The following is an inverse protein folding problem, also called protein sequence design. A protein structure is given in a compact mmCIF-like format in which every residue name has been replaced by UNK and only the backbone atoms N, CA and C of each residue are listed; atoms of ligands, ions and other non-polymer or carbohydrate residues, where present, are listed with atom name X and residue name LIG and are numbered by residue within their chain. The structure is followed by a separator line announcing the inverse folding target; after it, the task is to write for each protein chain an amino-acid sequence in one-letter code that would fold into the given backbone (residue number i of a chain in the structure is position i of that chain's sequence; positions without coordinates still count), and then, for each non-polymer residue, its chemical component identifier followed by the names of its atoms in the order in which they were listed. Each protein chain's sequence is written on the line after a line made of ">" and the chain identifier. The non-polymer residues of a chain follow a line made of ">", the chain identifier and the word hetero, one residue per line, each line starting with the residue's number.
data_IF_959613967485
#
_entry.id   IF_959613967485
#
_cell.length_a   1.000
_cell.length_b   1.000
_cell.length_c   1.000
_cell.angle_alpha   90.00
_cell.angle_beta   90.00
_cell.angle_gamma   90.00
#
_symmetry.space_group_name_H-M   'P 1'
#
loop_
_entity.id
_entity.type
_entity.pdbx_description
1 polymer ?
#
# COMPACT_ATOMS: atom_id res chain seq x y z
N UNK A 1 64.20 -11.11 52.94
CA UNK A 1 63.13 -11.16 51.86
C UNK A 1 62.37 -11.01 53.61
N UNK A 2 61.80 -9.81 53.78
CA UNK A 2 61.18 -9.18 55.27
C UNK A 2 60.23 -8.18 54.70
N UNK A 3 60.08 -7.92 53.46
CA UNK A 3 59.21 -6.79 53.09
C UNK A 3 58.03 -6.86 52.33
N UNK A 4 57.56 -7.91 52.09
CA UNK A 4 56.37 -8.25 51.59
C UNK A 4 54.64 -8.33 52.90
N UNK A 5 55.41 -8.72 53.97
CA UNK A 5 54.15 -9.23 54.93
C UNK A 5 52.87 -7.79 55.34
N UNK A 6 54.17 -6.59 55.71
CA UNK A 6 53.43 -5.86 55.83
C UNK A 6 52.45 -4.66 55.24
N UNK A 7 52.56 -4.62 54.14
CA UNK A 7 51.53 -3.99 52.51
C UNK A 7 50.57 -4.93 52.48
N UNK A 8 50.64 -6.39 52.29
CA UNK A 8 49.36 -7.13 52.49
C UNK A 8 48.75 -7.07 53.38
N UNK A 9 49.11 -7.07 54.94
CA UNK A 9 48.31 -6.67 56.00
C UNK A 9 47.37 -5.59 56.35
N UNK A 10 48.10 -4.59 55.50
CA UNK A 10 47.73 -3.03 55.13
C UNK A 10 46.40 -3.38 54.56
N UNK A 11 46.35 -3.63 53.28
CA UNK A 11 45.19 -3.72 52.30
C UNK A 11 44.49 -4.61 52.82
N UNK A 12 44.74 -5.48 52.77
CA UNK A 12 43.76 -7.08 53.62
C UNK A 12 42.62 -5.66 54.70
N UNK A 13 43.11 -5.22 55.74
CA UNK A 13 42.53 -4.70 56.84
C UNK A 13 41.58 -3.28 56.32
N UNK A 14 42.09 -2.88 55.11
CA UNK A 14 41.46 -1.80 54.71
C UNK A 14 40.29 -2.49 53.96
N UNK A 15 40.31 -3.25 53.13
CA UNK A 15 39.34 -4.15 52.43
C UNK A 15 38.48 -4.71 53.04
N UNK A 16 38.49 -5.00 54.16
CA UNK A 16 37.73 -5.66 55.37
C UNK A 16 37.05 -5.05 55.78
N UNK A 17 37.64 -3.15 56.37
CA UNK A 17 36.95 -2.39 57.08
C UNK A 17 35.82 -1.49 55.60
N UNK A 18 36.27 -1.70 54.53
CA UNK A 18 35.16 -1.00 53.50
C UNK A 18 34.19 -2.29 53.45
N UNK A 19 34.70 -3.96 53.61
CA UNK A 19 33.50 -4.01 52.73
C UNK A 19 32.37 -4.44 54.30
N UNK A 20 33.23 -4.22 55.55
CA UNK A 20 32.08 -4.26 56.53
C UNK A 20 31.29 -3.11 57.11
N UNK A 21 32.08 -1.62 56.47
CA UNK A 21 31.23 -0.43 56.14
C UNK A 21 29.88 -0.79 54.98
N UNK A 22 30.29 -1.65 53.87
CA UNK A 22 29.52 -1.89 52.71
C UNK A 22 27.72 -2.64 53.43
N UNK A 23 28.65 -3.83 54.25
CA UNK A 23 27.51 -4.49 54.79
C UNK A 23 27.00 -3.31 55.78
N UNK A 24 27.23 -2.96 56.73
CA UNK A 24 26.70 -2.49 57.30
C UNK A 24 25.63 -1.27 56.99
N UNK A 25 26.01 -0.58 56.19
CA UNK A 25 25.58 0.47 55.02
C UNK A 25 23.75 -0.20 54.35
N UNK A 26 24.30 -1.39 54.12
CA UNK A 26 23.09 -1.87 53.16
C UNK A 26 21.96 -2.91 54.33
N UNK A 27 22.62 -2.80 55.43
CA UNK A 27 21.77 -3.63 56.53
C UNK A 27 21.09 -2.54 56.93
N UNK A 28 21.50 -1.23 56.73
CA UNK A 28 20.41 -0.04 57.24
C UNK A 28 19.75 0.43 56.34
N UNK A 29 19.77 0.28 54.74
CA UNK A 29 19.20 0.38 53.69
C UNK A 29 17.72 -0.49 53.86
N UNK A 30 18.57 -1.40 53.74
CA UNK A 30 17.35 -2.74 54.28
C UNK A 30 16.31 -2.79 55.71
N UNK A 31 16.55 -2.47 56.27
CA UNK A 31 16.06 -2.24 57.77
C UNK A 31 15.00 -1.03 57.22
N UNK A 32 14.92 0.29 56.83
CA UNK A 32 14.71 1.50 56.34
C UNK A 32 13.97 1.05 55.06
N UNK A 33 14.34 -0.23 54.05
CA UNK A 33 13.30 -0.28 53.07
C UNK A 33 12.14 -1.32 53.32
N UNK A 34 12.23 -2.37 54.71
CA UNK A 34 11.39 -3.17 54.95
C UNK A 34 10.32 -2.19 55.91
N UNK A 35 10.95 -1.42 56.49
CA UNK A 35 9.66 -0.38 57.01
C UNK A 35 9.09 0.25 56.44
N UNK A 36 9.76 0.80 55.17
CA UNK A 36 8.95 1.73 54.26
C UNK A 36 7.99 0.57 53.73
N UNK A 37 8.29 -0.35 53.14
CA UNK A 37 7.24 -1.57 52.80
C UNK A 37 6.41 -2.01 53.25
N UNK A 38 6.07 -2.15 54.69
CA UNK A 38 5.43 -2.27 55.82
C UNK A 38 4.30 -1.37 56.20
N UNK A 39 4.95 -0.50 56.09
CA UNK A 39 4.16 1.02 55.83
C UNK A 39 3.25 1.12 54.65
N UNK A 40 3.71 0.78 53.59
CA UNK A 40 3.15 1.25 51.79
C UNK A 40 2.76 -0.15 51.38
N UNK A 41 1.99 -1.20 52.32
CA UNK A 41 2.22 -2.60 51.79
C UNK A 41 0.86 -2.34 51.11
N UNK A 42 -0.51 -1.63 51.17
CA UNK A 42 -1.66 -1.21 50.58
C UNK A 42 -1.49 -0.78 49.50
N UNK A 43 -0.13 0.34 49.29
CA UNK A 43 -0.32 1.00 47.93
C UNK A 43 0.76 0.53 47.47
N UNK A 44 1.08 -0.50 47.68
CA UNK A 44 2.28 -1.08 46.57
C UNK A 44 1.30 -2.50 46.23
N UNK A 45 0.44 -3.08 46.69
CA UNK A 45 -0.59 -4.03 46.76
C UNK A 45 -1.35 -3.98 45.32
N UNK A 46 -2.19 -2.47 45.64
CA UNK A 46 -2.59 -1.48 44.59
C UNK A 46 -1.90 -1.69 43.56
N UNK A 47 -0.98 -0.99 43.46
CA UNK A 47 -0.35 -1.26 42.19
C UNK A 47 0.23 -2.24 41.32
N UNK A 48 0.16 -3.45 42.56
CA UNK A 48 0.69 -4.40 41.51
C UNK A 48 -0.99 -4.58 40.84
N UNK A 49 -1.74 -5.02 41.95
CA UNK A 49 -3.64 -4.89 41.47
C UNK A 49 -3.28 -4.34 39.85
N UNK A 50 -3.12 -3.15 39.87
CA UNK A 50 -2.81 -2.09 38.94
C UNK A 50 -2.40 -2.43 37.61
N UNK A 51 -1.34 -2.81 37.80
CA UNK A 51 -0.50 -4.16 36.76
C UNK A 51 -1.48 -4.97 36.02
N UNK A 52 -1.75 -6.00 36.85
CA UNK A 52 -1.97 -7.21 36.73
C UNK A 52 -3.40 -6.82 36.02
N UNK A 53 -4.03 -5.82 36.05
CA UNK A 53 -5.32 -5.22 35.57
C UNK A 53 -4.73 -4.88 33.84
N UNK A 54 -4.09 -4.16 33.89
CA UNK A 54 -3.79 -3.52 32.66
C UNK A 54 -3.22 -4.59 32.15
N UNK A 55 -2.18 -5.60 32.31
CA UNK A 55 -1.83 -6.67 31.60
C UNK A 55 -2.60 -7.62 31.15
N UNK A 56 -3.44 -7.92 32.04
CA UNK A 56 -5.22 -8.45 31.25
C UNK A 56 -6.18 -8.11 30.20
N UNK A 57 -6.22 -6.22 30.08
CA UNK A 57 -6.48 -5.82 29.38
C UNK A 57 -6.18 -5.85 28.04
N UNK A 58 -4.44 -5.53 28.35
CA UNK A 58 -3.61 -6.08 27.03
C UNK A 58 -3.45 -7.25 26.60
N UNK A 59 -3.79 -8.19 26.91
CA UNK A 59 -3.46 -9.80 26.91
C UNK A 59 -4.93 -9.86 26.24
N UNK A 60 -6.55 -9.45 26.61
CA UNK A 60 -7.47 -9.92 25.89
C UNK A 60 -7.82 -8.81 24.46
N UNK A 61 -6.83 -7.67 24.96
CA UNK A 61 -6.85 -6.95 23.48
C UNK A 61 -6.40 -7.18 22.44
N UNK A 62 -5.16 -8.01 22.98
CA UNK A 62 -3.94 -8.60 22.44
C UNK A 62 -4.60 -10.06 21.17
N UNK A 63 -5.06 -10.89 22.15
CA UNK A 63 -5.83 -12.00 21.75
C UNK A 63 -7.38 -11.72 20.88
N UNK A 64 -8.14 -10.67 20.75
CA UNK A 64 -9.28 -9.96 20.12
C UNK A 64 -8.62 -9.43 18.58
N UNK A 65 -7.32 -8.81 18.52
CA UNK A 65 -6.69 -8.35 17.54
C UNK A 65 -6.18 -9.66 16.62
N UNK A 66 -5.45 -10.77 17.37
CA UNK A 66 -5.17 -11.53 16.46
C UNK A 66 -6.35 -12.34 16.20
N UNK A 67 -7.02 -12.63 16.86
CA UNK A 67 -8.57 -13.56 16.16
C UNK A 67 -9.17 -12.67 15.41
N UNK A 68 -8.93 -11.08 15.19
CA UNK A 68 -9.76 -10.31 13.84
C UNK A 68 -8.62 -10.81 12.73
N UNK A 69 -7.21 -10.47 13.18
CA UNK A 69 -6.13 -10.38 12.24
C UNK A 69 -6.81 -12.28 11.43
N UNK A 70 -6.83 -13.10 12.19
CA UNK A 70 -6.82 -14.58 11.79
C UNK A 70 -8.02 -14.40 10.77
N UNK A 71 -8.89 -14.17 11.09
CA UNK A 71 -10.28 -13.52 9.80
C UNK A 71 -10.06 -12.96 8.97
N UNK A 72 -9.51 -12.05 9.04
CA UNK A 72 -8.97 -11.39 7.89
C UNK A 72 -8.23 -11.67 7.02
N UNK A 73 -7.29 -12.49 7.19
CA UNK A 73 -6.26 -13.40 6.52
C UNK A 73 -6.98 -14.46 5.79
N UNK A 74 -8.11 -15.15 6.61
CA UNK A 74 -8.80 -16.31 5.89
C UNK A 74 -9.82 -15.65 4.98
N UNK A 75 -10.58 -14.78 4.86
CA UNK A 75 -11.11 -14.12 3.86
C UNK A 75 -10.28 -13.20 2.99
N UNK A 76 -9.03 -12.84 3.07
CA UNK A 76 -7.88 -12.48 2.22
C UNK A 76 -7.80 -14.29 1.27
N UNK A 77 -7.52 -15.11 1.89
CA UNK A 77 -6.34 -15.92 1.14
C UNK A 77 -8.04 -16.91 0.45
N UNK A 78 -9.55 -16.43 0.83
CA UNK A 78 -10.65 -17.18 0.10
C UNK A 78 -10.85 -16.06 -0.86
N UNK A 79 -10.61 -14.72 -0.73
CA UNK A 79 -10.46 -13.97 -1.94
C UNK A 79 -9.53 -14.08 -3.70
N UNK A 80 -8.33 -15.16 -2.81
CA UNK A 80 -7.18 -14.79 -3.41
C UNK A 80 -7.41 -16.36 -4.19
N UNK A 81 -7.98 -17.33 -3.59
CA UNK A 81 -8.25 -18.28 -3.92
C UNK A 81 -9.77 -17.93 -5.50
N UNK A 82 -10.18 -17.72 -5.51
CA UNK A 82 -11.40 -16.98 -6.50
C UNK A 82 -11.11 -16.29 -7.62
N UNK A 83 -10.10 -15.31 -7.22
CA UNK A 83 -8.86 -14.73 -8.21
C UNK A 83 -8.02 -15.73 -9.04
N UNK A 84 -7.76 -16.69 -8.38
CA UNK A 84 -7.07 -17.56 -9.05
C UNK A 84 -7.82 -19.02 -9.86
N UNK A 85 -8.63 -19.68 -9.06
CA UNK A 85 -10.49 -20.21 -10.01
C UNK A 85 -10.78 -19.52 -11.04
N UNK A 86 -10.82 -18.22 -11.26
CA UNK A 86 -11.25 -17.03 -12.02
C UNK A 86 -9.86 -17.40 -13.71
N UNK A 87 -8.94 -17.47 -12.93
CA UNK A 87 -7.83 -17.47 -14.08
C UNK A 87 -8.11 -18.87 -14.56
N UNK A 88 -7.82 -19.62 -14.32
CA UNK A 88 -7.57 -21.06 -14.34
C UNK A 88 -8.89 -21.47 -15.47
N UNK A 89 -10.19 -21.19 -14.96
CA UNK A 89 -11.32 -20.64 -15.38
C UNK A 89 -11.06 -20.42 -16.57
N UNK A 90 -10.97 -18.91 -16.84
CA UNK A 90 -10.63 -18.24 -18.43
C UNK A 90 -9.57 -18.73 -19.38
N UNK A 91 -8.31 -19.92 -18.49
CA UNK A 91 -7.37 -20.58 -18.98
C UNK A 91 -8.52 -22.05 -19.55
N UNK A 92 -8.99 -22.36 -19.64
CA UNK A 92 -9.82 -24.00 -19.25
C UNK A 92 -10.85 -23.73 -20.46
N UNK A 93 -11.25 -22.58 -20.60
CA UNK A 93 -12.70 -21.79 -21.03
C UNK A 93 -11.83 -21.88 -23.02
N UNK A 94 -12.62 -23.25 -23.62
CA UNK A 94 -12.25 -22.73 -25.00
C UNK A 94 -13.65 -21.78 -25.97
N UNK A 95 -14.46 -21.24 -24.95
CA UNK A 95 -15.81 -20.65 -25.76
C UNK A 95 -16.60 -19.89 -24.27
N UNK A 96 -17.83 -19.43 -24.93
CA UNK A 96 -18.78 -18.47 -23.77
C UNK A 96 -18.80 -19.00 -22.54
N UNK A 97 -19.09 -20.17 -22.21
CA UNK A 97 -19.38 -20.99 -21.09
C UNK A 97 -18.56 -20.92 -19.97
N UNK A 98 -17.20 -20.70 -20.43
CA UNK A 98 -16.07 -20.57 -19.53
C UNK A 98 -15.90 -19.32 -18.99
N UNK A 99 -16.46 -18.83 -19.78
CA UNK A 99 -15.85 -16.76 -19.52
C UNK A 99 -17.14 -16.63 -18.36
N UNK A 100 -18.16 -17.23 -18.76
CA UNK A 100 -19.54 -16.85 -17.03
C UNK A 100 -19.14 -17.35 -16.18
N UNK A 101 -18.18 -18.42 -15.32
CA UNK A 101 -17.82 -19.00 -14.75
C UNK A 101 -16.57 -18.04 -14.18
N UNK A 102 -15.80 -17.79 -15.33
CA UNK A 102 -14.43 -16.83 -14.95
C UNK A 102 -14.97 -15.43 -14.44
N UNK A 103 -15.88 -15.06 -14.80
CA UNK A 103 -16.30 -13.48 -14.57
C UNK A 103 -17.20 -13.40 -13.14
N UNK A 104 -18.55 -14.87 -13.05
CA UNK A 104 -18.75 -14.94 -11.36
C UNK A 104 -17.71 -15.09 -10.57
N UNK A 105 -16.37 -15.86 -10.96
CA UNK A 105 -15.21 -16.19 -9.51
C UNK A 105 -14.96 -14.59 -9.43
N UNK A 106 -14.47 -14.05 -10.40
CA UNK A 106 -13.87 -12.69 -10.75
C UNK A 106 -14.32 -11.91 -9.41
N UNK A 107 -16.39 -11.80 -9.71
CA UNK A 107 -16.76 -11.15 -8.76
C UNK A 107 -16.81 -11.63 -7.52
N UNK A 108 -16.91 -12.73 -7.08
CA UNK A 108 -16.74 -13.41 -5.92
C UNK A 108 -15.47 -13.00 -5.08
N UNK A 109 -14.33 -13.07 -5.87
CA UNK A 109 -12.91 -11.95 -5.68
C UNK A 109 -13.24 -10.82 -5.01
N UNK A 110 -13.63 -9.73 -6.25
CA UNK A 110 -13.86 -8.40 -5.71
C UNK A 110 -14.89 -8.46 -4.37
N UNK A 111 -16.04 -8.63 -4.10
CA UNK A 111 -16.84 -8.47 -3.18
C UNK A 111 -16.48 -9.26 -1.83
N UNK A 112 -15.14 -10.25 -1.76
CA UNK A 112 -14.38 -10.43 -0.64
C UNK A 112 -13.68 -9.69 -0.03
N UNK A 113 -12.76 -9.07 -1.44
CA UNK A 113 -11.84 -7.80 -1.08
C UNK A 113 -12.21 -6.82 -1.04
N UNK A 114 -13.53 -6.34 -1.19
CA UNK A 114 -14.69 -5.12 -0.42
C UNK A 114 -14.89 -5.37 0.87
N UNK A 115 -15.36 -7.07 1.11
CA UNK A 115 -15.68 -6.87 2.05
C UNK A 115 -14.62 -6.47 3.38
N UNK A 116 -13.49 -7.16 2.89
CA UNK A 116 -11.92 -6.80 3.71
C UNK A 116 -11.99 -5.27 3.78
N UNK A 117 -11.88 -4.37 3.18
CA UNK A 117 -11.66 -2.94 3.33
C UNK A 117 -12.58 -2.44 4.11
N UNK A 118 -14.11 -2.56 3.80
CA UNK A 118 -14.89 -2.68 4.91
C UNK A 118 -14.91 -2.78 6.33
N UNK A 119 -14.62 -4.47 6.38
CA UNK A 119 -14.53 -4.78 7.96
C UNK A 119 -12.95 -4.74 8.50
N UNK A 120 -11.75 -4.99 8.09
CA UNK A 120 -10.61 -4.10 8.57
C UNK A 120 -9.76 -3.68 7.65
N UNK A 121 -10.97 -1.94 7.43
CA UNK A 121 -10.10 -0.93 7.42
C UNK A 121 -8.93 -0.42 8.26
N UNK A 122 -7.66 -0.32 8.06
CA UNK A 122 -6.70 0.17 8.96
C UNK A 122 -5.73 -1.19 9.54
N UNK A 123 -6.42 -2.16 9.10
CA UNK A 123 -5.54 -3.37 9.59
C UNK A 123 -4.44 -3.68 7.98
N UNK A 124 -3.16 -4.52 8.33
CA UNK A 124 -2.51 -4.48 7.50
C UNK A 124 -3.12 -5.49 5.43
N UNK A 125 -4.07 -6.15 6.21
CA UNK A 125 -5.39 -7.10 5.75
C UNK A 125 -6.00 -6.23 5.05
N UNK A 126 -6.19 -5.01 5.47
CA UNK A 126 -7.49 -4.19 4.76
C UNK A 126 -6.27 -3.20 3.69
N UNK A 127 -5.63 -2.72 3.89
CA UNK A 127 -4.96 -2.09 3.19
C UNK A 127 -4.24 -3.02 1.66
N UNK A 128 -3.88 -4.10 2.06
CA UNK A 128 -3.43 -5.24 0.66
C UNK A 128 -4.60 -5.36 0.28
N UNK A 129 -6.26 -5.31 0.51
CA UNK A 129 -7.36 -5.78 0.28
C UNK A 129 -7.62 -4.49 -1.13
N UNK A 130 -7.43 -2.81 -0.45
CA UNK A 130 -7.22 -2.11 -1.90
C UNK A 130 -6.35 -2.69 -3.10
N UNK A 131 -5.08 -2.34 -2.64
CA UNK A 131 -4.45 -2.91 -3.94
C UNK A 131 -4.74 -3.81 -4.45
N UNK A 132 -5.14 -5.29 -4.33
CA UNK A 132 -5.67 -6.12 -4.57
C UNK A 132 -6.50 -6.02 -5.62
N UNK A 133 -8.01 -4.75 -5.26
CA UNK A 133 -8.60 -4.86 -5.83
C UNK A 133 -8.28 -3.99 -7.21
N UNK A 134 -7.62 -3.07 -7.14
CA UNK A 134 -6.97 -1.77 -8.06
C UNK A 134 -6.51 -3.04 -9.13
N UNK A 135 -5.76 -4.20 -8.60
CA UNK A 135 -5.09 -5.55 -9.37
C UNK A 135 -6.44 -6.08 -10.35
N UNK A 136 -7.21 -6.68 -9.96
CA UNK A 136 -8.30 -7.34 -10.17
C UNK A 136 -8.80 -6.29 -10.93
N UNK A 137 -9.57 -5.14 -10.74
CA UNK A 137 -9.90 -4.55 -12.05
C UNK A 137 -8.66 -3.94 -13.49
N UNK A 138 -7.66 -3.57 -12.85
CA UNK A 138 -6.72 -3.76 -13.97
C UNK A 138 -6.77 -4.48 -14.85
N UNK A 139 -6.92 -6.29 -14.45
CA UNK A 139 -6.79 -7.31 -15.13
C UNK A 139 -8.27 -7.68 -15.78
N UNK A 140 -8.97 -6.74 -15.66
CA UNK A 140 -10.54 -6.70 -16.29
C UNK A 140 -10.21 -5.63 -17.06
N UNK A 141 -9.60 -4.88 -17.62
CA UNK A 141 -9.67 -3.49 -18.18
C UNK A 141 -10.23 -2.51 -18.03
N UNK A 142 -10.78 -2.76 -16.27
CA UNK A 142 -11.49 -1.12 -16.12
C UNK A 142 -10.40 -0.76 -15.23
N UNK A 143 -10.16 0.33 -16.23
CA UNK A 143 -8.91 1.07 -15.47
C UNK A 143 -9.44 2.17 -15.14
N UNK A 144 -10.17 3.11 -14.92
CA UNK A 144 -11.05 4.06 -14.21
C UNK A 144 -11.21 3.64 -12.70
N UNK A 145 -11.84 2.14 -12.26
CA UNK A 145 -11.87 1.35 -11.01
C UNK A 145 -10.80 1.22 -10.54
N UNK A 146 -9.78 0.89 -11.42
CA UNK A 146 -8.50 0.56 -10.74
C UNK A 146 -7.64 2.17 -10.63
N UNK A 147 -7.57 2.91 -11.19
CA UNK A 147 -6.87 4.54 -10.99
C UNK A 147 -7.62 4.22 -9.99
N UNK A 148 -8.93 4.63 -8.85
CA UNK A 148 -9.65 4.86 -8.20
C UNK A 148 -8.78 4.02 -6.90
N UNK A 149 -8.86 2.73 -7.09
CA UNK A 149 -8.27 2.03 -5.82
C UNK A 149 -6.93 2.21 -5.59
N UNK A 150 -5.47 2.35 -6.89
CA UNK A 150 -4.42 2.74 -6.45
C UNK A 150 -3.86 3.92 -6.29
N UNK A 151 -4.87 4.98 -6.42
CA UNK A 151 -4.85 6.35 -6.02
C UNK A 151 -5.29 6.65 -4.43
N UNK A 152 -6.28 5.61 -3.82
CA UNK A 152 -7.02 5.39 -2.56
C UNK A 152 -5.84 4.84 -1.95
N UNK A 153 -4.61 3.96 -2.61
CA UNK A 153 -3.75 3.24 -1.76
C UNK A 153 -2.41 4.17 -1.70
N UNK A 154 -1.84 4.85 -2.60
CA UNK A 154 -0.68 5.71 -2.50
C UNK A 154 -1.63 7.24 -1.22
N UNK A 155 -2.53 7.59 -1.51
CA UNK A 155 -3.20 8.51 -0.46
C UNK A 155 -2.86 8.34 0.98
N UNK A 156 -3.75 7.29 0.72
CA UNK A 156 -3.91 6.72 2.70
C UNK A 156 -3.07 5.49 2.99
N UNK A 157 -1.90 5.20 2.15
CA UNK A 157 -0.83 3.91 2.53
C UNK A 157 -0.08 4.31 2.16
N UNK A 158 0.87 5.71 2.22
CA UNK A 158 2.19 6.04 1.52
C UNK A 158 3.12 5.33 2.22
N UNK A 159 3.21 5.13 2.90
CA UNK A 159 4.70 4.44 3.61
C UNK A 159 4.50 3.16 3.97
N UNK A 160 3.01 2.23 2.87
CA UNK A 160 2.71 0.78 2.93
C UNK A 160 3.67 0.07 2.42
N UNK A 161 3.32 -1.27 2.06
CA UNK A 161 4.50 -2.08 1.71
C UNK A 161 4.27 -2.39 -0.13
N UNK A 162 2.96 -2.00 -0.61
CA UNK A 162 2.36 -1.91 -1.66
C UNK A 162 2.31 -0.70 -2.32
N UNK A 163 3.07 0.94 -1.73
CA UNK A 163 2.53 2.10 -2.13
C UNK A 163 3.55 2.39 -3.76
N UNK A 164 4.77 2.06 -3.39
CA UNK A 164 5.45 2.18 -4.97
C UNK A 164 4.87 1.34 -6.03
N UNK A 165 4.33 0.09 -5.43
CA UNK A 165 3.45 -0.63 -6.80
C UNK A 165 2.35 -0.56 -6.87
N UNK A 166 1.96 0.44 -6.10
CA UNK A 166 0.63 1.19 -6.45
C UNK A 166 0.46 2.02 -7.76
N UNK A 167 1.64 2.97 -7.24
CA UNK A 167 2.61 4.37 -7.96
C UNK A 167 2.84 3.79 -9.31
N UNK A 168 3.28 2.27 -9.29
CA UNK A 168 3.66 1.89 -10.22
C UNK A 168 2.62 1.55 -11.38
N UNK A 169 1.40 0.68 -10.84
CA UNK A 169 -0.04 0.51 -11.29
C UNK A 169 -0.36 1.44 -11.79
N UNK A 170 -0.54 2.81 -11.00
CA UNK A 170 -0.96 3.95 -11.70
C UNK A 170 -0.13 4.20 -13.53
N UNK A 171 0.98 3.95 -13.76
CA UNK A 171 2.00 4.67 -14.42
C UNK A 171 1.69 3.30 -15.71
N UNK A 172 1.53 2.08 -15.25
CA UNK A 172 0.74 1.42 -16.37
C UNK A 172 -0.48 1.20 -16.45
N UNK A 173 -0.94 1.73 -15.80
CA UNK A 173 -2.69 2.29 -16.27
C UNK A 173 -2.52 3.33 -17.67
N UNK A 174 -1.45 4.36 -17.38
CA UNK A 174 -1.88 5.25 -18.60
C UNK A 174 -0.81 4.53 -19.67
N UNK A 175 0.08 3.86 -19.44
CA UNK A 175 0.67 2.75 -20.47
C UNK A 175 -0.52 1.97 -21.47
N UNK A 176 -1.79 1.30 -20.91
CA UNK A 176 -3.03 0.68 -21.05
C UNK A 176 -3.68 1.80 -22.22
N UNK A 177 -3.77 2.46 -21.62
CA UNK A 177 -4.54 3.67 -21.93
C UNK A 177 -4.15 3.99 -23.57
N UNK A 178 -2.94 4.23 -23.67
CA UNK A 178 -1.90 4.49 -24.91
C UNK A 178 -1.71 5.48 -24.83
N UNK A 179 -1.68 6.74 -23.20
CA UNK A 179 -0.82 7.61 -23.05
C UNK A 179 0.45 7.43 -22.44
N UNK A 180 0.99 7.52 -23.64
CA UNK A 180 2.73 6.99 -23.09
C UNK A 180 3.13 8.28 -22.60
N UNK A 181 3.02 9.77 -23.12
CA UNK A 181 3.48 10.39 -22.39
C UNK A 181 3.39 10.31 -20.82
N UNK A 182 2.17 10.80 -19.97
CA UNK A 182 2.08 10.29 -18.91
C UNK A 182 2.36 9.57 -18.13
N UNK A 183 2.37 8.09 -18.82
CA UNK A 183 3.28 7.34 -18.81
C UNK A 183 4.70 7.67 -18.25
N UNK A 184 5.65 7.96 -18.96
CA UNK A 184 6.68 8.24 -19.17
C UNK A 184 7.16 9.19 -17.85
N UNK A 185 6.05 10.68 -18.07
CA UNK A 185 6.17 11.58 -16.63
C UNK A 185 5.59 10.97 -15.35
N UNK A 186 5.03 9.99 -15.02
CA UNK A 186 4.96 8.80 -13.84
C UNK A 186 6.05 8.34 -13.25
N UNK A 187 6.90 7.44 -14.86
CA UNK A 187 7.74 6.64 -13.98
C UNK A 187 8.80 7.45 -13.75
N UNK A 188 9.35 8.86 -13.97
CA UNK A 188 10.62 9.85 -14.13
C UNK A 188 9.86 10.12 -12.93
N UNK A 189 9.12 10.39 -12.50
CA UNK A 189 8.63 10.73 -10.92
C UNK A 189 9.05 9.63 -9.94
N UNK A 190 8.70 8.61 -10.62
CA UNK A 190 8.73 7.91 -9.43
C UNK A 190 10.21 7.05 -9.25
N UNK A 191 10.98 7.31 -10.36
CA UNK A 191 13.06 7.20 -10.64
C UNK A 191 13.12 7.61 -9.50
N UNK A 192 13.24 8.91 -9.36
CA UNK A 192 13.62 9.85 -8.62
C UNK A 192 13.37 9.64 -7.28
N UNK A 193 12.36 8.64 -6.76
CA UNK A 193 12.24 8.54 -5.08
C UNK A 193 12.20 7.59 -4.79
N UNK A 194 12.98 6.25 -5.63
CA UNK A 194 13.62 5.10 -5.29
C UNK A 194 14.75 4.52 -5.04
N UNK A 195 15.24 3.21 -4.60
CA UNK A 195 16.56 3.31 -4.15
C UNK A 195 17.07 2.65 -5.71
N UNK A 196 18.69 2.59 -5.79
CA UNK A 196 18.97 1.91 -6.58
C UNK A 196 19.01 0.68 -6.70
N UNK A 197 18.66 -0.37 -5.91
CA UNK A 197 17.94 -1.59 -6.28
C UNK A 197 16.78 -1.33 -7.01
N UNK A 198 15.52 -0.74 -6.09
CA UNK A 198 14.75 -0.56 -7.54
C UNK A 198 14.36 0.32 -8.90
N UNK A 199 15.42 1.14 -9.08
CA UNK A 199 15.57 1.68 -11.07
C UNK A 199 15.27 1.15 -11.64
N UNK A 200 16.56 0.09 -11.65
CA UNK A 200 16.72 -0.89 -12.83
C UNK A 200 15.09 -1.68 -13.53
N UNK A 201 14.15 -1.41 -12.54
CA UNK A 201 12.83 -2.02 -12.79
C UNK A 201 12.05 -0.83 -13.23
N UNK A 202 12.02 0.52 -12.73
CA UNK A 202 11.48 1.17 -13.29
C UNK A 202 12.00 2.18 -14.82
N UNK A 203 13.52 2.04 -14.92
CA UNK A 203 14.13 2.20 -15.97
C UNK A 203 13.43 1.47 -17.17
N UNK A 204 13.88 -0.19 -16.89
CA UNK A 204 13.19 -0.97 -18.29
C UNK A 204 11.74 -0.10 -18.54
N UNK A 205 10.80 -0.06 -17.21
CA UNK A 205 9.20 0.07 -17.94
C UNK A 205 9.35 1.92 -18.33
N UNK A 206 10.37 2.80 -18.37
CA UNK A 206 10.41 4.03 -18.67
C UNK A 206 11.09 3.50 -20.20
N UNK A 207 11.84 2.81 -20.22
CA UNK A 207 12.75 2.89 -21.93
C UNK A 207 11.50 2.21 -22.54
N UNK A 208 10.86 1.00 -21.69
CA UNK A 208 9.60 0.47 -22.64
C UNK A 208 8.39 1.42 -23.28
N UNK A 209 7.93 2.63 -22.62
CA UNK A 209 6.71 3.71 -22.78
C UNK A 209 7.83 4.78 -23.66
N UNK A 210 9.13 5.17 -23.62
CA UNK A 210 9.70 5.66 -24.36
C UNK A 210 10.13 5.69 -26.22
N UNK A 211 10.10 3.79 -26.08
CA UNK A 211 10.21 3.33 -27.33
C UNK A 211 8.69 3.35 -27.65
N UNK A 212 7.60 2.98 -27.19
CA UNK A 212 6.12 3.25 -27.33
C UNK A 212 5.77 4.11 -28.30
N UNK A 213 6.29 5.62 -27.26
CA UNK A 213 6.00 6.93 -27.47
C UNK A 213 6.73 7.38 -29.15
N UNK A 214 7.72 6.51 -29.70
CA UNK A 214 8.99 6.74 -30.81
C UNK A 214 9.69 7.20 -30.62
N UNK A 215 10.36 7.78 -29.40
CA UNK A 215 11.71 8.04 -28.97
C UNK A 215 12.94 6.74 -28.48
N UNK A 216 12.86 6.56 -29.82
CA UNK A 216 13.73 5.34 -29.44
C UNK A 216 15.15 5.86 -28.61
N UNK A 217 15.66 6.83 -29.05
CA UNK A 217 16.91 7.25 -28.45
C UNK A 217 16.79 7.34 -26.94
N UNK A 218 15.98 8.04 -26.51
CA UNK A 218 15.88 7.62 -24.91
C UNK A 218 15.63 6.34 -24.34
N UNK A 219 14.92 5.09 -25.15
CA UNK A 219 14.58 4.13 -24.61
C UNK A 219 15.99 3.09 -24.26
N UNK A 220 16.91 3.47 -25.93
CA UNK A 220 18.14 3.09 -26.25
C UNK A 220 19.05 3.41 -24.76
N UNK A 221 19.39 4.67 -24.37
CA UNK A 221 20.37 5.00 -23.30
C UNK A 221 19.93 4.48 -22.33
N UNK A 222 18.83 4.35 -21.81
CA UNK A 222 17.67 3.51 -20.48
C UNK A 222 18.15 2.00 -20.50
N UNK A 223 17.67 1.45 -21.34
CA UNK A 223 18.53 -0.31 -21.54
C UNK A 223 19.70 -0.25 -21.62
N UNK A 224 20.45 0.75 -21.89
CA UNK A 224 21.97 0.89 -21.81
C UNK A 224 22.51 0.82 -20.31
N UNK A 225 21.99 1.95 -19.46
CA UNK A 225 22.23 2.80 -18.31
C UNK A 225 21.63 1.07 -17.34
N UNK A 226 20.87 0.05 -17.94
CA UNK A 226 20.12 -0.68 -17.08
C UNK A 226 21.61 -2.28 -17.25
N UNK A 227 21.97 -1.79 -18.35
CA UNK A 227 22.85 -3.13 -18.60
C UNK A 227 24.35 -2.72 -18.02
N UNK A 228 24.56 -1.58 -17.82
CA UNK A 228 26.04 -1.10 -17.04
C UNK A 228 25.62 -1.03 -15.56
N UNK A 229 24.48 -1.08 -15.30
CA UNK A 229 24.12 -0.70 -13.81
C UNK A 229 24.45 -1.92 -12.91
N UNK A 230 24.48 -1.93 -11.39
CA UNK A 230 24.93 -3.17 -10.59
C UNK A 230 23.55 -3.61 -10.19
N UNK A 231 22.71 -3.90 -11.26
CA UNK A 231 21.22 -4.71 -11.41
C UNK A 231 21.78 -6.56 -11.54
N UNK A 232 20.84 -7.33 -11.28
CA UNK A 232 20.75 -8.68 -11.82
C UNK A 232 20.99 -8.86 -12.98
N UNK A 233 21.73 -10.07 -13.10
CA UNK A 233 22.36 -10.19 -14.62
C UNK A 233 21.03 -10.80 -15.26
N UNK A 234 19.63 -11.60 -14.41
CA UNK A 234 18.02 -11.63 -15.44
C UNK A 234 17.72 -10.25 -16.05
N UNK A 235 17.64 -9.00 -15.24
CA UNK A 235 17.40 -7.77 -15.74
C UNK A 235 18.69 -7.58 -16.55
N UNK A 236 19.58 -7.51 -16.52
CA UNK A 236 20.47 -7.07 -17.30
C UNK A 236 19.72 -8.03 -18.86
N UNK A 237 20.01 -9.29 -19.15
CA UNK A 237 19.49 -9.95 -20.57
C UNK A 237 18.66 -9.38 -21.24
N UNK A 238 17.40 -9.45 -20.01
CA UNK A 238 16.34 -8.29 -20.13
C UNK A 238 16.52 -6.95 -21.23
N UNK A 239 17.05 -6.70 -20.33
CA UNK A 239 17.54 -4.62 -21.00
C UNK A 239 18.21 -5.41 -22.24
N UNK A 240 19.21 -6.10 -22.53
CA UNK A 240 20.09 -6.19 -23.84
C UNK A 240 19.06 -6.66 -24.68
N UNK A 241 18.40 -7.99 -24.57
CA UNK A 241 17.04 -7.91 -25.70
C UNK A 241 15.98 -7.02 -25.76
N UNK A 242 15.16 -6.01 -24.91
CA UNK A 242 14.91 -4.71 -25.39
C UNK A 242 15.47 -3.77 -26.03
N UNK A 243 16.75 -4.03 -25.65
CA UNK A 243 17.90 -3.42 -26.28
C UNK A 243 18.38 -3.09 -28.35
N UNK A 244 18.02 -4.31 -27.99
CA UNK A 244 18.09 -5.20 -29.60
C UNK A 244 16.81 -4.90 -30.62
N UNK A 245 15.57 -5.34 -29.73
CA UNK A 245 14.47 -4.57 -30.33
C UNK A 245 14.46 -3.30 -30.61
N UNK A 246 14.84 -2.12 -30.10
CA UNK A 246 15.09 -0.80 -30.46
C UNK A 246 15.38 -0.45 -31.70
N UNK A 247 16.47 -1.33 -31.76
CA UNK A 247 17.86 -1.40 -32.86
C UNK A 247 16.79 -2.05 -34.24
N UNK A 248 16.08 -3.26 -33.96
CA UNK A 248 15.66 -3.35 -35.17
C UNK A 248 14.38 -2.31 -35.21
N UNK A 249 13.93 -2.15 -34.40
CA UNK A 249 12.34 -0.90 -34.86
C UNK A 249 13.32 0.13 -35.43
N UNK A 250 14.35 0.33 -35.39
CA UNK A 250 15.15 1.80 -36.14
C UNK A 250 15.49 1.06 -37.34
N UNK A 251 16.27 -0.44 -37.78
CA UNK A 251 16.80 -0.52 -39.22
C UNK A 251 15.58 -0.95 -39.70
N UNK A 252 14.59 -1.57 -39.47
CA UNK A 252 13.09 -1.99 -39.85
C UNK A 252 11.96 -1.07 -39.28
N UNK A 253 11.97 0.23 -39.81
CA UNK A 253 10.32 0.76 -39.09
C UNK A 253 9.33 0.02 -39.53
N UNK A 254 8.33 0.04 -38.56
CA UNK A 254 7.08 -0.48 -39.03
C UNK A 254 6.45 0.26 -39.92
N UNK A 255 6.13 0.04 -40.69
CA UNK A 255 4.87 0.52 -41.77
C UNK A 255 4.19 1.50 -41.17
N UNK A 256 4.20 2.76 -41.72
CA UNK A 256 3.69 4.09 -41.00
C UNK A 256 2.16 3.35 -40.95
N UNK A 257 1.90 3.70 -39.82
CA UNK A 257 0.45 3.63 -39.47
C UNK A 257 -0.35 4.61 -40.16
N UNK A 258 -0.87 4.10 -41.71
CA UNK A 258 -1.33 5.01 -42.73
C UNK A 258 -2.33 5.98 -41.86
N UNK A 259 -1.87 7.12 -41.68
CA UNK A 259 -2.54 8.31 -41.11
C UNK A 259 -3.36 8.23 -41.91
N UNK A 260 -4.89 8.32 -41.36
CA UNK A 260 -6.38 8.24 -42.08
C UNK A 260 -5.71 9.91 -43.02
N UNK A 261 -5.78 9.44 -44.20
CA UNK A 261 -5.56 10.55 -45.18
C UNK A 261 -7.00 9.89 -45.99
N UNK A 262 -8.39 10.20 -44.99
CA UNK A 262 -9.46 10.56 -45.69
C UNK A 262 -9.65 12.23 -45.18
N UNK A 263 -8.67 12.71 -45.70
CA UNK A 263 -8.79 13.85 -47.29
C UNK A 263 -10.49 13.98 -46.86
N UNK A 264 -10.80 15.26 -45.69
CA UNK A 264 -11.19 16.77 -46.01
C UNK A 264 -11.27 16.73 -47.58
N UNK A 265 -11.41 16.70 -48.12
CA UNK A 265 -11.62 17.59 -49.61
C UNK A 265 -13.02 18.09 -49.42
N UNK A 266 -12.68 19.64 -48.98
CA UNK A 266 -13.55 20.52 -48.65
C UNK A 266 -13.68 20.84 -50.18
N UNK A 267 -14.83 20.11 -51.32
CA UNK A 267 -15.53 20.95 -52.38
C UNK A 267 -15.53 21.79 -52.21
N UNK A 268 -15.23 23.20 -52.98
CA UNK A 268 -15.36 24.43 -52.67
C UNK A 268 -16.12 24.56 -54.00
N UNK A 269 -17.36 24.24 -53.86
CA UNK A 269 -19.00 24.14 -54.36
C UNK A 269 -19.14 26.15 -54.78
N UNK A 270 -18.09 26.94 -55.15
CA UNK A 270 -18.95 28.42 -55.61
C UNK A 270 -20.77 27.73 -56.54
N UNK A 271 -21.54 28.48 -55.95
CA UNK A 271 -22.65 28.83 -56.27
C UNK A 271 -23.05 30.11 -56.12
N UNK A 272 -23.42 31.09 -56.98
CA UNK A 272 -23.43 32.68 -56.88
C UNK A 272 -24.58 32.16 -57.23
N UNK A 273 -25.58 32.63 -55.80
CA UNK A 273 -26.99 34.13 -56.61
C UNK A 273 -27.59 35.00 -55.39
N UNK A 274 -27.25 36.12 -55.77
CA UNK A 274 -27.61 37.30 -55.38
C UNK A 274 -28.78 37.86 -54.46
N UNK A 275 -29.14 39.12 -53.89
CA UNK A 275 -28.91 39.04 -52.54
C UNK A 275 -31.18 39.30 -52.61
N UNK A 276 -31.85 39.10 -50.83
CA UNK A 276 -32.43 40.18 -50.46
C UNK A 276 -32.61 39.90 -49.12
N UNK A 277 -32.34 41.29 -48.82
CA UNK A 277 -32.98 41.88 -48.14
C UNK A 277 -33.06 41.59 -46.22
N UNK A 278 -33.42 43.02 -45.32
CA UNK A 278 -33.86 42.89 -44.06
C UNK A 278 -32.71 42.84 -42.84
N UNK A 279 -32.33 43.88 -42.71
CA UNK A 279 -31.62 44.39 -41.22
C UNK A 279 -33.23 44.34 -40.02
N UNK A 280 -32.87 43.36 -39.00
CA UNK A 280 -33.16 44.66 -38.00
C UNK A 280 -32.26 44.30 -36.60
N UNK A 281 -31.55 45.64 -36.19
CA UNK A 281 -30.91 45.84 -34.99
C UNK A 281 -31.53 45.37 -33.83
N UNK A 282 -31.15 45.11 -32.42
CA UNK A 282 -31.14 45.41 -31.23
C UNK A 282 -29.82 44.16 -30.66
N UNK A 283 -28.74 45.01 -30.22
CA UNK A 283 -28.67 45.73 -28.64
C UNK A 283 -29.19 44.73 -27.30
N UNK A 284 -28.71 44.45 -26.42
CA UNK A 284 -27.86 44.26 -26.00
C UNK A 284 -28.04 43.58 -24.94
N UNK A 285 -26.47 43.49 -24.15
CA UNK A 285 -26.63 43.39 -22.90
C UNK A 285 -25.50 42.57 -22.38
N UNK A 286 -25.10 42.91 -21.13
CA UNK A 286 -23.82 42.70 -20.40
C UNK A 286 -23.35 41.57 -19.90
N UNK A 287 -22.13 40.61 -19.62
CA UNK A 287 -20.85 40.47 -18.71
C UNK A 287 -21.48 40.37 -17.34
N UNK A 288 -20.93 39.44 -16.79
CA UNK A 288 -20.40 39.26 -15.67
C UNK A 288 -20.97 39.07 -14.35
N UNK A 289 -19.69 38.15 -13.18
CA UNK A 289 -20.09 38.28 -11.48
C UNK A 289 -21.06 36.86 -11.27
N UNK A 290 -20.00 35.57 -10.85
CA UNK A 290 -19.60 35.37 -9.41
C UNK A 290 -20.34 35.83 -8.13
N UNK A 291 -21.35 34.55 -7.68
CA UNK A 291 -21.06 34.42 -6.38
C UNK A 291 -20.99 33.27 -6.03
N UNK A 292 -20.36 32.58 -5.25
CA UNK A 292 -20.54 31.20 -4.45
C UNK A 292 -20.24 31.32 -3.06
N UNK A 293 -21.52 30.87 -2.06
CA UNK A 293 -21.23 30.49 -1.00
C UNK A 293 -20.68 29.14 -0.76
N UNK A 294 -19.26 29.02 0.14
CA UNK A 294 -19.04 27.83 0.82
C UNK A 294 -20.24 27.17 1.89
N UNK A 295 -20.31 26.13 1.80
CA UNK A 295 -20.37 25.43 3.44
C UNK A 295 -19.68 25.21 4.62
N UNK A 296 -20.97 25.74 5.71
CA UNK A 296 -20.73 26.30 6.98
C UNK A 296 -20.17 24.97 8.02
N UNK A 297 -19.71 25.04 8.79
CA UNK A 297 -18.79 24.07 9.68
C UNK A 297 -19.85 23.66 10.94
N UNK A 298 -19.73 22.65 11.64
CA UNK A 298 -20.78 22.13 12.77
C UNK A 298 -21.78 21.58 12.71
N UNK A 299 -21.95 19.86 13.04
CA UNK A 299 -22.39 19.89 14.31
C UNK A 299 -22.05 18.55 14.79
N UNK A 300 -21.19 17.87 15.95
CA UNK A 300 -21.45 16.76 16.58
C UNK A 300 -22.16 16.53 17.24
N UNK A 301 -23.04 15.15 17.15
CA UNK A 301 -24.05 14.80 17.70
C UNK A 301 -23.60 13.19 18.44
N UNK A 302 -23.69 13.35 19.86
CA UNK A 302 -22.96 12.31 20.54
C UNK A 302 -24.75 11.36 20.82
N UNK A 303 -25.05 10.21 20.53
CA UNK A 303 -25.88 9.58 21.61
C UNK A 303 -25.54 7.77 20.78
N UNK A 304 -26.30 6.94 21.93
CA UNK A 304 -26.40 6.37 22.98
C UNK A 304 -25.81 5.07 23.28
N UNK A 305 -25.46 4.46 24.43
CA UNK A 305 -25.04 2.95 24.89
C UNK A 305 -26.50 2.60 25.33
N UNK A 306 -26.80 1.78 24.86
CA UNK A 306 -28.25 0.39 25.38
C UNK A 306 -27.32 -0.60 26.27
N UNK A 307 -27.19 -0.70 27.34
CA UNK A 307 -26.52 -2.24 27.80
C UNK A 307 -27.74 -3.40 27.31
N UNK A 308 -27.22 -4.62 27.10
CA UNK A 308 -27.65 -6.02 27.39
C UNK A 308 -26.97 -6.70 27.79
N UNK A 309 -27.39 -7.12 29.75
CA UNK A 309 -26.64 -7.87 29.75
C UNK A 309 -27.59 -9.25 30.31
N UNK A 310 -27.30 -10.12 29.79
CA UNK A 310 -27.91 -11.60 30.42
C UNK A 310 -27.42 -13.07 29.63
N UNK A 311 -26.81 -13.60 30.35
CA UNK A 311 -26.67 -15.39 30.20
C UNK A 311 -25.42 -15.56 30.71
N UNK A 312 -25.49 -16.19 32.07
CA UNK A 312 -23.99 -17.59 31.94
C UNK A 312 -24.30 -18.48 31.17
N UNK A 313 -23.39 -19.52 31.83
CA UNK A 313 -22.70 -20.62 30.43
C UNK A 313 -23.45 -21.99 31.39
N UNK A 314 -23.78 -22.88 29.78
CA UNK A 314 -24.05 -24.13 30.21
C UNK A 314 -23.13 -25.28 29.82
N UNK A 315 -22.59 -25.69 31.23
CA UNK A 315 -21.94 -27.19 31.35
C UNK A 315 -21.54 -28.15 30.29
N UNK A 316 -20.31 -28.47 30.30
CA UNK A 316 -19.43 -29.44 29.32
C UNK A 316 -19.68 -30.64 30.29
N UNK A 317 -20.08 -31.57 28.97
CA UNK A 317 -19.76 -33.22 29.55
C UNK A 317 -18.38 -33.56 29.35
N UNK A 318 -18.02 -34.57 30.70
CA UNK A 318 -16.53 -34.89 30.27
C UNK A 318 -16.46 -35.94 29.26
N UNK A 319 -15.27 -36.20 28.88
CA UNK A 319 -14.65 -37.18 27.67
C UNK A 319 -13.80 -38.30 29.24
N UNK A 320 -14.33 -39.56 29.41
CA UNK A 320 -13.69 -40.85 30.13
C UNK A 320 -12.69 -40.98 29.24
N UNK A 321 -11.82 -41.80 29.89
CA UNK A 321 -10.72 -42.91 29.31
C UNK A 321 -10.85 -43.79 28.65
N UNK A 322 -10.49 -44.25 27.51
CA UNK A 322 -9.96 -45.78 26.93
C UNK A 322 -9.26 -45.79 25.54
#
# INVERSE_FOLDING_TARGET
>A
MANKSSSQQGQRVKSHEKDFRNQFVAELYLHKLMDWVTQNLKRIGIGIAALILVLFIASTMIKFQQRQAQKATALEWKAMQFSLDAKDAQRMAGGDEGSDEADKLSQESIASFKLLVKKYSGSPTGERAVFFLGCLEYERGNYPEAREYFSTYVKRYADGQLALSSQKSLAYIFEQEGEYRKAVESFKALEESVTDAQKAGIQMDLARNYRLLGEKEHAAALYQAVIDSSTSAAIKSQAREALEIVRLDQEFPPPAKEEEAASETEDNGAEESDPDTTAVEDADDETAEEDEPAPDAASVEEAHAEDDAGAAPAETPGMVSN
#
